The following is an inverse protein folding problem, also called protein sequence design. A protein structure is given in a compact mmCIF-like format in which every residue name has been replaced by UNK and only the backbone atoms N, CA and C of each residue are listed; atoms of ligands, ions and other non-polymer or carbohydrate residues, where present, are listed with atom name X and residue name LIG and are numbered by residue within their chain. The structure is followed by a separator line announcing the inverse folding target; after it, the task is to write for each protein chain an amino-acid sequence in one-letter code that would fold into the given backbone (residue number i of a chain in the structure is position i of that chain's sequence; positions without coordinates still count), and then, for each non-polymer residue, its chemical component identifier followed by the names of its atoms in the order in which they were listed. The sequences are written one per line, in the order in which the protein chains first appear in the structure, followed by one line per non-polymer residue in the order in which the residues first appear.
data_IF_479455853152
#
_entry.id   IF_479455853152
#
_cell.length_a   1.000
_cell.length_b   1.000
_cell.length_c   1.000
_cell.angle_alpha   90.00
_cell.angle_beta   90.00
_cell.angle_gamma   90.00
#
_symmetry.space_group_name_H-M   'P 1'
#
loop_
_entity.id
_entity.type
_entity.pdbx_description
1 polymer ?
#
# COMPACT_ATOMS: atom_id res chain seq x y z
N UNK A 1 -26.25 12.97 12.61
CA UNK A 1 -27.34 12.49 13.86
C UNK A 1 -26.13 12.66 14.49
N UNK A 2 -27.14 13.94 15.67
CA UNK A 2 -26.89 14.00 16.92
C UNK A 2 -26.68 13.14 17.96
N UNK A 3 -26.14 12.46 18.69
CA UNK A 3 -26.34 11.57 19.82
C UNK A 3 -26.52 12.27 21.26
N UNK A 4 -27.79 12.50 21.44
CA UNK A 4 -28.01 13.28 22.90
C UNK A 4 -26.53 12.86 23.62
N UNK A 5 -26.46 13.94 24.72
CA UNK A 5 -25.16 14.12 25.64
C UNK A 5 -26.08 13.31 26.53
N UNK A 6 -25.69 12.36 27.11
CA UNK A 6 -26.30 11.37 28.36
C UNK A 6 -25.73 12.12 29.60
N UNK A 7 -26.55 13.07 30.34
CA UNK A 7 -25.79 13.81 31.21
C UNK A 7 -25.35 12.63 32.25
N UNK A 8 -23.60 12.23 32.09
CA UNK A 8 -23.55 11.45 32.63
C UNK A 8 -22.72 12.36 34.48
N UNK A 9 -23.13 12.14 35.25
CA UNK A 9 -23.07 12.79 36.93
C UNK A 9 -21.66 12.98 36.98
N UNK A 10 -21.10 13.68 37.63
CA UNK A 10 -20.09 14.50 37.79
C UNK A 10 -18.75 13.18 38.43
N UNK A 11 -18.33 12.22 37.65
CA UNK A 11 -17.66 11.18 37.92
C UNK A 11 -15.97 12.44 37.51
N UNK A 12 -15.11 12.42 38.08
CA UNK A 12 -14.06 13.37 38.32
C UNK A 12 -13.17 12.71 36.99
N UNK A 13 -12.62 13.73 35.97
CA UNK A 13 -11.48 13.42 35.16
C UNK A 13 -10.34 13.60 35.47
N UNK A 14 -9.10 12.55 35.70
CA UNK A 14 -8.33 12.58 35.80
C UNK A 14 -7.57 11.84 34.20
N UNK A 15 -6.48 13.15 33.94
CA UNK A 15 -6.02 12.57 32.77
C UNK A 15 -4.55 11.82 33.19
N UNK A 16 -4.65 10.60 32.13
CA UNK A 16 -3.26 9.33 32.50
C UNK A 16 -2.30 10.07 32.88
N UNK A 17 -1.61 9.01 33.83
CA UNK A 17 -0.32 9.76 34.57
C UNK A 17 -0.47 11.10 35.50
N UNK A 18 -1.34 11.54 35.30
CA UNK A 18 -1.76 12.89 35.97
C UNK A 18 -2.50 12.99 37.44
N UNK A 19 -2.27 13.98 38.51
CA UNK A 19 -3.19 13.42 39.81
C UNK A 19 -4.02 14.52 39.81
N UNK A 20 -4.03 15.04 39.06
CA UNK A 20 -5.14 16.42 38.89
C UNK A 20 -6.64 15.42 38.07
N UNK A 21 -7.31 16.03 39.17
CA UNK A 21 -8.50 15.68 38.92
C UNK A 21 -9.20 16.86 37.91
N UNK A 22 -10.02 17.14 36.85
CA UNK A 22 -9.47 18.20 35.77
C UNK A 22 -10.89 18.25 35.83
N UNK A 23 -11.70 17.87 36.43
CA UNK A 23 -13.27 18.14 36.44
C UNK A 23 -13.13 19.29 37.85
N UNK A 24 -12.83 18.48 38.47
CA UNK A 24 -12.78 19.25 39.87
C UNK A 24 -12.19 20.75 39.79
N UNK A 25 -11.47 21.09 38.86
CA UNK A 25 -11.04 22.36 39.06
C UNK A 25 -11.67 23.42 38.34
N UNK A 26 -12.65 23.26 37.24
CA UNK A 26 -14.33 24.06 37.41
C UNK A 26 -14.67 24.52 38.74
N UNK A 27 -15.27 23.48 39.77
CA UNK A 27 -15.17 24.33 41.14
C UNK A 27 -14.44 25.16 41.66
N UNK A 28 -12.89 24.62 42.01
CA UNK A 28 -11.94 25.23 42.97
C UNK A 28 -10.69 24.99 42.82
N UNK A 29 -9.73 25.58 42.55
CA UNK A 29 -8.62 25.40 42.60
C UNK A 29 -7.79 26.19 44.04
N UNK A 30 -7.34 24.85 44.88
CA UNK A 30 -6.69 25.20 45.81
C UNK A 30 -5.44 26.06 45.73
N UNK A 31 -5.06 27.31 45.80
CA UNK A 31 -3.57 27.99 45.70
C UNK A 31 -2.80 28.01 46.55
N UNK A 32 -3.18 27.12 47.57
CA UNK A 32 -2.13 26.91 48.79
C UNK A 32 -1.56 25.09 48.81
N UNK A 33 -2.44 24.65 48.05
CA UNK A 33 -2.03 22.98 47.71
C UNK A 33 -0.29 22.46 47.42
N UNK A 34 0.18 21.72 47.90
CA UNK A 34 1.62 21.54 47.73
C UNK A 34 1.61 21.01 46.43
N UNK A 35 2.70 21.48 45.48
CA UNK A 35 3.17 21.17 44.16
C UNK A 35 4.61 20.03 44.18
N UNK A 36 5.16 20.28 45.27
CA UNK A 36 6.27 19.88 44.79
C UNK A 36 6.28 18.45 44.37
N UNK A 37 5.66 17.28 44.57
CA UNK A 37 5.54 16.24 44.16
C UNK A 37 4.53 15.96 42.79
N UNK A 38 4.18 17.16 41.75
CA UNK A 38 3.45 17.20 40.69
C UNK A 38 4.53 16.93 39.22
N UNK A 39 3.52 16.79 38.14
CA UNK A 39 4.49 15.89 37.42
C UNK A 39 4.46 17.52 36.41
N UNK A 40 5.54 17.81 35.06
CA UNK A 40 5.54 18.45 34.45
C UNK A 40 4.12 18.80 33.65
N UNK A 41 3.51 17.96 33.54
CA UNK A 41 1.79 17.80 32.68
C UNK A 41 1.04 18.43 33.90
N UNK A 42 0.82 17.39 35.41
CA UNK A 42 0.35 18.28 36.41
C UNK A 42 0.43 20.03 36.63
N UNK A 43 1.89 20.42 36.53
CA UNK A 43 1.80 21.90 37.08
C UNK A 43 1.11 22.53 35.46
N UNK A 44 1.50 22.14 34.30
CA UNK A 44 0.71 22.69 33.27
C UNK A 44 -0.66 22.96 33.16
N UNK A 45 -1.17 21.74 33.24
CA UNK A 45 -2.87 21.94 33.64
C UNK A 45 -2.88 22.85 34.95
N UNK A 46 -2.89 22.57 35.87
CA UNK A 46 -2.49 23.42 36.85
C UNK A 46 -2.91 25.38 36.59
N UNK A 47 -1.52 25.20 35.72
CA UNK A 47 -1.33 26.83 35.95
C UNK A 47 -2.52 27.12 34.51
N UNK A 48 -2.83 26.33 33.98
CA UNK A 48 -3.55 26.71 32.87
C UNK A 48 -5.27 26.75 33.14
N UNK A 49 -5.57 25.90 34.35
CA UNK A 49 -6.85 25.95 34.39
C UNK A 49 -7.51 27.23 35.18
N UNK A 50 -7.21 28.31 35.27
CA UNK A 50 -7.50 29.71 36.05
C UNK A 50 -7.82 30.48 34.31
N UNK A 51 -7.10 30.54 33.26
CA UNK A 51 -7.60 31.07 32.07
C UNK A 51 -8.50 29.96 31.45
N UNK A 52 -8.47 28.50 31.59
CA UNK A 52 -9.76 27.69 31.31
C UNK A 52 -11.07 28.04 31.89
N UNK A 53 -10.89 28.24 32.95
CA UNK A 53 -12.23 29.03 33.65
C UNK A 53 -13.06 29.91 33.47
N UNK A 54 -11.92 30.80 32.67
CA UNK A 54 -12.60 32.04 32.21
C UNK A 54 -12.92 32.00 30.76
N UNK A 55 -12.79 30.84 30.13
CA UNK A 55 -13.25 30.81 28.92
C UNK A 55 -12.23 30.54 27.92
N UNK A 56 -10.84 30.98 28.28
CA UNK A 56 -9.92 30.91 27.41
C UNK A 56 -9.85 29.67 26.32
N UNK A 57 -9.97 29.96 25.05
CA UNK A 57 -9.56 29.25 23.71
C UNK A 57 -8.15 28.68 23.65
N UNK A 58 -7.57 27.49 24.16
CA UNK A 58 -6.43 27.49 23.85
C UNK A 58 -6.11 26.94 22.31
N UNK A 59 -5.00 27.89 21.80
CA UNK A 59 -4.43 26.91 20.78
C UNK A 59 -3.87 25.67 20.53
N UNK A 60 -3.36 25.36 21.60
CA UNK A 60 -2.58 24.17 22.54
C UNK A 60 -3.43 23.04 22.37
N UNK A 61 -3.39 22.11 21.20
CA UNK A 61 -3.92 21.21 21.21
C UNK A 61 -4.17 20.01 22.71
N UNK A 62 -2.76 19.66 22.95
CA UNK A 62 -3.02 19.03 24.02
C UNK A 62 -4.27 19.88 25.33
N UNK A 63 -3.91 21.03 25.39
CA UNK A 63 -4.73 21.81 26.68
C UNK A 63 -6.30 21.99 26.27
N UNK A 64 -6.48 22.33 24.85
CA UNK A 64 -7.89 22.02 24.74
C UNK A 64 -8.41 20.56 25.01
N UNK A 65 -7.78 19.61 24.43
CA UNK A 65 -8.07 18.51 24.67
C UNK A 65 -8.46 17.90 25.77
N UNK A 66 -7.31 18.44 26.90
CA UNK A 66 -7.57 17.92 28.31
C UNK A 66 -8.62 18.72 29.20
N UNK A 67 -8.74 20.25 28.84
CA UNK A 67 -10.09 21.13 29.45
C UNK A 67 -11.48 20.49 28.72
N UNK A 68 -11.16 20.36 27.79
CA UNK A 68 -12.47 20.04 26.67
C UNK A 68 -13.13 18.51 26.98
N UNK A 69 -12.53 17.66 27.55
CA UNK A 69 -12.98 16.49 28.00
C UNK A 69 -13.97 16.77 29.58
N UNK A 70 -13.89 18.38 29.93
CA UNK A 70 -14.87 18.44 30.92
C UNK A 70 -16.32 19.22 30.72
N UNK A 71 -17.22 19.16 31.61
CA UNK A 71 -18.14 19.30 31.58
C UNK A 71 -18.50 20.89 31.60
N UNK A 72 -17.54 21.41 32.52
CA UNK A 72 -17.18 22.82 32.95
C UNK A 72 -16.40 23.52 31.25
N UNK A 73 -16.12 23.32 30.90
CA UNK A 73 -15.13 24.19 29.69
C UNK A 73 -15.91 24.01 28.85
N UNK A 74 -16.42 22.54 28.26
CA UNK A 74 -17.15 22.30 26.97
C UNK A 74 -18.41 23.40 26.97
N UNK A 75 -18.91 23.91 28.24
CA UNK A 75 -20.08 24.33 28.25
C UNK A 75 -19.96 25.56 27.80
N UNK A 76 -18.40 26.35 28.42
CA UNK A 76 -18.02 27.59 28.32
C UNK A 76 -17.30 28.34 27.01
N UNK A 77 -17.39 26.73 26.33
CA UNK A 77 -16.57 26.60 24.74
C UNK A 77 -17.65 26.95 23.67
N UNK A 78 -18.93 26.22 24.17
CA UNK A 78 -20.36 26.20 23.49
C UNK A 78 -21.03 27.93 23.98
N UNK A 79 -20.78 27.98 24.89
CA UNK A 79 -21.68 29.62 25.06
C UNK A 79 -20.80 30.30 24.32
N UNK A 80 -19.47 30.83 24.53
CA UNK A 80 -18.64 31.65 23.44
C UNK A 80 -18.47 31.27 22.35
N UNK A 81 -19.18 30.27 21.34
CA UNK A 81 -18.96 30.07 20.09
C UNK A 81 -20.22 30.02 19.55
N UNK A 82 -21.21 29.36 20.23
CA UNK A 82 -23.00 29.97 19.57
C UNK A 82 -23.47 30.86 20.34
N UNK A 83 -23.08 31.71 21.61
CA UNK A 83 -23.62 32.52 22.51
C UNK A 83 -23.23 33.83 21.75
N UNK A 84 -22.72 34.06 20.76
CA UNK A 84 -21.77 35.21 20.46
C UNK A 84 -21.23 36.33 21.59
N UNK A 85 -20.70 35.47 22.95
CA UNK A 85 -19.96 35.73 24.06
C UNK A 85 -18.55 36.01 23.31
N UNK A 86 -18.38 37.61 23.07
CA UNK A 86 -16.87 37.84 22.72
C UNK A 86 -15.79 37.31 23.29
N UNK A 87 -14.27 37.82 23.20
CA UNK A 87 -13.43 37.08 24.17
C UNK A 87 -13.16 38.16 25.01
N UNK A 88 -13.25 37.62 26.52
CA UNK A 88 -13.14 38.23 27.90
C UNK A 88 -12.08 38.45 28.33
N UNK A 89 -10.94 39.57 28.48
CA UNK A 89 -9.49 39.80 29.40
C UNK A 89 -9.60 38.92 30.30
N UNK A 90 -8.52 38.12 30.46
CA UNK A 90 -8.42 36.95 31.12
C UNK A 90 -7.33 37.62 32.62
N UNK A 91 -8.28 38.11 33.89
CA UNK A 91 -7.95 38.65 35.05
C UNK A 91 -7.52 37.71 36.18
N UNK A 92 -6.83 37.91 37.09
CA UNK A 92 -6.39 36.89 38.27
C UNK A 92 -6.06 37.99 39.17
N UNK A 93 -6.32 37.22 40.27
CA UNK A 93 -6.12 37.51 42.35
C UNK A 93 -4.77 37.41 42.07
N UNK A 94 -4.37 38.08 43.38
CA UNK A 94 -2.59 38.40 43.36
C UNK A 94 -3.09 36.85 44.45
N UNK A 95 -3.74 36.34 44.90
CA UNK A 95 -3.01 34.69 45.63
C UNK A 95 -3.22 33.26 44.18
N UNK A 96 -3.60 33.65 43.05
CA UNK A 96 -3.44 33.09 41.67
C UNK A 96 -2.28 33.56 41.30
N UNK A 97 -2.03 34.57 40.93
CA UNK A 97 -0.73 34.68 40.18
C UNK A 97 0.83 34.41 41.29
N UNK A 98 0.06 34.52 42.93
CA UNK A 98 1.36 33.87 43.15
C UNK A 98 1.25 32.46 43.16
N UNK A 99 0.68 31.63 42.82
CA UNK A 99 0.22 30.06 43.09
C UNK A 99 0.69 29.90 41.73
N UNK A 100 0.76 30.75 40.09
CA UNK A 100 1.16 30.37 38.85
C UNK A 100 3.04 30.73 39.01
N UNK A 101 3.08 31.67 39.67
CA UNK A 101 4.38 31.88 39.60
C UNK A 101 5.26 30.69 40.67
N UNK A 102 4.92 30.50 41.80
CA UNK A 102 5.46 28.97 42.33
C UNK A 102 5.38 27.99 41.17
N UNK A 103 4.37 27.48 40.78
CA UNK A 103 4.21 26.90 39.10
C UNK A 103 4.99 26.89 38.50
N UNK A 104 5.20 28.26 38.01
CA UNK A 104 6.60 28.13 36.96
C UNK A 104 7.71 28.12 37.73
N UNK A 105 7.82 28.15 38.73
CA UNK A 105 9.54 27.85 39.64
C UNK A 105 9.45 26.86 39.47
N UNK A 106 8.33 25.78 39.65
CA UNK A 106 8.68 24.11 39.88
C UNK A 106 8.90 23.91 38.54
N UNK A 107 8.55 24.24 37.68
CA UNK A 107 8.31 23.99 35.93
C UNK A 107 10.13 23.75 35.47
N UNK A 108 10.41 25.33 36.15
CA UNK A 108 11.79 25.53 35.83
C UNK A 108 12.94 24.77 36.00
N UNK A 109 12.27 24.23 37.91
CA UNK A 109 13.51 23.43 38.67
C UNK A 109 13.10 21.74 38.27
N UNK A 110 11.71 21.28 37.24
CA UNK A 110 12.08 20.16 36.78
C UNK A 110 12.74 20.33 35.86
N UNK A 111 13.04 20.78 34.86
CA UNK A 111 13.04 21.23 33.27
C UNK A 111 14.62 21.28 33.58
N UNK A 112 14.95 21.86 34.46
CA UNK A 112 16.93 22.34 34.79
C UNK A 112 17.12 20.95 34.94
N UNK A 113 16.79 20.20 36.08
CA UNK A 113 17.02 18.58 37.17
C UNK A 113 17.08 17.98 35.71
N UNK A 114 16.82 18.11 34.30
CA UNK A 114 16.29 16.53 33.09
C UNK A 114 15.16 15.95 33.84
N UNK A 115 14.13 16.07 34.32
CA UNK A 115 13.42 15.31 34.58
C UNK A 115 13.84 13.60 34.61
N UNK A 116 14.03 13.30 35.79
CA UNK A 116 14.61 12.03 35.62
C UNK A 116 13.39 10.67 35.69
N UNK A 117 13.53 9.81 34.87
CA UNK A 117 12.32 8.92 35.36
C UNK A 117 12.51 7.88 36.23
N UNK A 118 11.09 7.48 37.06
CA UNK A 118 11.41 6.31 37.70
C UNK A 118 12.46 5.38 38.00
N UNK A 119 13.11 4.66 39.18
CA UNK A 119 13.54 3.53 39.38
C UNK A 119 13.32 2.55 37.88
N UNK A 120 14.23 2.12 36.66
CA UNK A 120 13.62 1.07 35.66
C UNK A 120 13.33 1.72 34.56
N UNK A 121 12.66 2.77 35.02
CA UNK A 121 11.83 3.47 33.63
C UNK A 121 12.80 4.48 33.09
N UNK A 122 12.57 4.12 31.30
CA UNK A 122 13.12 5.57 30.35
C UNK A 122 12.44 6.63 29.97
N UNK A 123 11.04 6.20 30.17
CA UNK A 123 10.21 7.72 29.74
C UNK A 123 9.02 7.86 31.11
N UNK A 124 9.33 9.02 30.91
CA UNK A 124 8.71 9.87 32.55
C UNK A 124 6.76 9.81 31.82
N UNK A 125 5.97 9.09 31.76
CA UNK A 125 4.50 9.14 31.22
C UNK A 125 3.56 10.15 31.85
N UNK A 126 4.50 10.77 32.72
CA UNK A 126 3.77 12.29 33.24
C UNK A 126 3.80 13.41 32.65
N UNK A 127 5.31 13.43 31.62
CA UNK A 127 6.02 14.64 30.68
C UNK A 127 5.11 14.76 29.07
N UNK A 128 4.33 13.19 28.78
CA UNK A 128 3.56 13.01 27.66
C UNK A 128 2.66 14.55 27.35
N UNK A 129 2.89 14.86 26.63
CA UNK A 129 2.18 16.26 26.04
C UNK A 129 0.52 15.92 25.41
N UNK A 130 0.28 14.87 25.15
CA UNK A 130 -0.55 14.66 25.04
C UNK A 130 -0.88 12.88 25.70
N UNK A 131 -0.92 13.24 26.89
CA UNK A 131 -1.03 11.73 27.85
C UNK A 131 -2.58 11.11 27.53
N UNK A 132 -3.53 12.36 27.89
CA UNK A 132 -4.93 11.83 27.64
C UNK A 132 -5.38 10.90 26.76
N UNK A 133 -4.41 10.93 25.42
CA UNK A 133 -4.74 9.80 24.54
C UNK A 133 -4.58 8.32 24.70
N UNK A 134 -3.29 8.31 26.20
CA UNK A 134 -3.71 7.16 27.14
C UNK A 134 -4.58 6.68 27.80
N UNK A 135 -5.78 7.46 27.85
CA UNK A 135 -6.70 7.00 29.24
C UNK A 135 -7.29 5.28 28.65
N UNK A 136 -7.74 4.63 27.47
CA UNK A 136 -7.77 3.85 26.86
C UNK A 136 -6.83 2.70 27.28
N UNK A 137 -5.65 3.11 27.53
CA UNK A 137 -4.55 2.17 27.83
C UNK A 137 -4.30 1.48 28.84
N UNK A 138 -4.37 0.35 29.08
CA UNK A 138 -4.73 -0.99 30.54
C UNK A 138 -3.58 -0.22 31.28
N UNK A 139 -3.24 -0.56 32.29
CA UNK A 139 -2.07 0.00 33.48
C UNK A 139 -1.13 -1.28 32.98
N UNK A 140 -0.92 -2.05 32.78
CA UNK A 140 -0.03 -3.44 32.13
C UNK A 140 1.02 -2.58 30.69
N UNK A 141 -0.04 -1.98 29.92
CA UNK A 141 0.97 -1.41 28.91
C UNK A 141 1.31 -0.15 29.12
N UNK A 142 0.60 0.77 29.78
CA UNK A 142 1.45 1.97 30.25
C UNK A 142 2.68 1.82 30.91
N UNK A 143 2.90 0.69 31.74
CA UNK A 143 3.64 -0.12 32.96
C UNK A 143 4.79 -0.25 31.57
N UNK A 144 4.95 -0.49 30.51
CA UNK A 144 5.77 -1.29 28.92
C UNK A 144 5.91 -0.18 28.66
N UNK A 145 4.94 1.15 28.79
CA UNK A 145 5.25 2.10 27.85
C UNK A 145 6.50 3.07 28.69
N UNK A 146 6.48 3.58 29.78
CA UNK A 146 7.06 3.69 31.02
C UNK A 146 8.80 3.00 30.77
N UNK A 147 8.72 1.72 30.92
CA UNK A 147 9.72 0.80 30.94
C UNK A 147 10.42 0.93 29.88
N UNK A 148 9.96 0.97 28.81
CA UNK A 148 10.56 0.43 27.10
C UNK A 148 10.62 1.62 26.19
N UNK A 149 9.51 2.18 26.71
CA UNK A 149 9.39 3.59 25.60
C UNK A 149 8.72 3.53 24.50
N UNK A 150 8.11 2.81 24.51
CA UNK A 150 6.80 1.97 23.44
C UNK A 150 6.16 0.77 23.85
N UNK A 151 4.91 0.93 23.48
CA UNK A 151 4.50 -0.64 23.16
C UNK A 151 3.49 -1.14 22.49
N UNK A 152 3.51 -2.22 21.83
CA UNK A 152 2.78 -2.84 20.94
C UNK A 152 1.32 -3.25 21.16
N UNK A 153 0.40 -2.98 20.89
CA UNK A 153 -0.68 -2.89 21.73
C UNK A 153 -1.15 -4.18 20.16
N UNK A 154 -2.37 -5.44 19.96
CA UNK A 154 -2.80 -5.75 19.28
C UNK A 154 -4.44 -4.92 18.73
N UNK A 155 -4.67 -4.20 18.23
CA UNK A 155 -5.74 -2.62 17.68
C UNK A 155 -6.74 -4.18 16.56
N UNK A 156 -7.76 -4.35 16.79
CA UNK A 156 -8.73 -4.77 15.76
C UNK A 156 -9.28 -3.56 14.98
N UNK A 157 -8.24 -2.44 14.15
CA UNK A 157 -8.46 -1.29 13.46
C UNK A 157 -8.84 -2.57 11.45
N UNK A 158 -9.88 -2.59 11.34
CA UNK A 158 -10.28 -2.97 10.03
C UNK A 158 -9.25 -2.25 8.73
N UNK A 159 -9.69 -0.83 9.08
CA UNK A 159 -8.76 -0.26 8.33
C UNK A 159 -7.66 0.77 8.32
N UNK A 160 -6.15 1.25 8.00
CA UNK A 160 -5.57 1.82 8.26
C UNK A 160 -5.96 3.52 8.69
N UNK A 161 -6.57 4.04 8.58
CA UNK A 161 -7.25 5.49 8.04
C UNK A 161 -8.15 5.39 9.47
N UNK A 162 -8.25 4.41 9.98
CA UNK A 162 -9.41 3.74 11.42
C UNK A 162 -8.67 4.81 12.43
N UNK A 163 -7.10 4.79 12.40
CA UNK A 163 -6.07 5.52 13.50
C UNK A 163 -6.17 6.48 13.54
N UNK A 164 -6.03 7.15 12.43
CA UNK A 164 -6.05 8.38 12.11
C UNK A 164 -8.11 9.13 12.44
N UNK A 165 -8.61 8.92 12.11
CA UNK A 165 -10.29 8.88 12.43
C UNK A 165 -10.63 8.94 13.61
N UNK A 166 -10.13 8.36 14.51
CA UNK A 166 -9.74 8.42 16.09
C UNK A 166 -9.54 9.56 16.77
N UNK A 167 -8.37 9.95 15.75
CA UNK A 167 -7.32 10.74 16.56
C UNK A 167 -8.21 12.25 15.65
N UNK A 168 -8.95 12.64 14.62
CA UNK A 168 -9.82 13.64 14.05
C UNK A 168 -10.76 13.71 14.78
N UNK A 169 -11.88 13.54 15.10
CA UNK A 169 -12.86 13.36 16.26
C UNK A 169 -12.51 13.78 17.51
N UNK A 170 -10.92 13.61 18.06
CA UNK A 170 -10.50 14.26 19.30
C UNK A 170 -9.78 15.35 19.55
N UNK A 171 -9.31 16.14 18.30
CA UNK A 171 -8.90 17.34 17.69
C UNK A 171 -7.07 16.85 18.58
N UNK A 172 -6.91 15.65 18.33
CA UNK A 172 -5.47 15.14 18.84
C UNK A 172 -4.54 15.48 17.42
N UNK A 173 -3.20 15.94 17.73
CA UNK A 173 -1.99 15.50 16.35
C UNK A 173 -1.92 14.45 16.34
N UNK A 174 -2.05 14.12 15.20
CA UNK A 174 -1.83 12.96 14.06
C UNK A 174 -0.44 12.95 13.67
N UNK A 175 0.28 11.58 13.87
CA UNK A 175 2.01 11.93 12.85
C UNK A 175 1.63 11.05 11.87
N UNK A 176 1.83 11.50 10.90
CA UNK A 176 2.11 11.04 9.34
C UNK A 176 3.27 10.39 9.48
N UNK A 177 3.70 9.48 9.39
CA UNK A 177 5.02 8.80 9.52
C UNK A 177 5.16 8.22 7.84
N UNK A 178 6.56 8.02 7.21
CA UNK A 178 7.01 7.42 6.56
C UNK A 178 6.55 6.34 6.34
N UNK A 179 6.52 5.60 6.99
CA UNK A 179 6.13 3.94 6.76
C UNK A 179 4.77 4.04 6.40
N UNK A 180 3.78 4.82 6.73
CA UNK A 180 2.48 5.43 6.52
C UNK A 180 2.30 5.75 4.76
N UNK A 181 2.92 6.78 4.69
CA UNK A 181 3.56 7.49 3.29
C UNK A 181 3.50 6.08 2.48
N UNK A 182 4.69 5.35 2.73
CA UNK A 182 4.94 3.68 1.80
C UNK A 182 3.94 3.12 1.59
N UNK A 183 2.78 2.83 2.66
CA UNK A 183 2.39 1.53 2.47
C UNK A 183 0.94 2.21 1.40
N UNK A 184 0.75 3.75 2.12
CA UNK A 184 -0.38 4.37 1.30
C UNK A 184 0.14 3.78 -0.69
N UNK A 185 1.48 4.64 -0.95
CA UNK A 185 1.98 4.59 -2.06
C UNK A 185 1.87 2.67 -2.57
N UNK A 186 2.35 1.41 -1.62
CA UNK A 186 2.26 0.47 -2.07
C UNK A 186 0.64 -0.26 -2.55
N UNK A 187 -0.10 0.27 -1.73
CA UNK A 187 -1.51 -0.30 -1.57
C UNK A 187 -1.90 0.56 -3.12
N UNK A 188 -2.12 1.68 -3.46
CA UNK A 188 -2.05 2.27 -5.15
C UNK A 188 -1.67 1.89 -6.04
N UNK A 189 0.04 1.41 -5.96
CA UNK A 189 0.23 1.33 -6.35
C UNK A 189 -0.39 -0.25 -7.35
N UNK A 190 0.06 -1.15 -6.53
CA UNK A 190 -0.48 -2.80 -6.13
C UNK A 190 -1.74 -2.54 -7.02
N UNK A 191 -3.27 -1.67 -6.51
CA UNK A 191 -4.18 -1.96 -6.98
C UNK A 191 -4.02 -1.73 -8.81
N UNK A 192 -3.12 -0.25 -8.78
CA UNK A 192 -3.37 0.40 -10.44
C UNK A 192 -2.86 -0.18 -11.02
N UNK A 193 -1.88 -1.65 -10.85
CA UNK A 193 -1.27 -2.68 -11.78
C UNK A 193 -2.04 -3.50 -11.68
N UNK A 194 -2.66 -4.18 -10.75
CA UNK A 194 -3.63 -4.91 -11.44
C UNK A 194 -5.03 -4.45 -11.78
N UNK A 195 -5.39 -3.73 -12.18
CA UNK A 195 -6.23 -2.94 -12.68
C UNK A 195 -5.78 -2.96 -14.18
N UNK A 196 -4.91 -2.40 -14.38
CA UNK A 196 -4.29 -2.59 -16.15
C UNK A 196 -3.82 -3.49 -16.42
N UNK A 197 -3.37 -4.80 -15.29
CA UNK A 197 -2.87 -6.03 -16.14
C UNK A 197 -3.99 -6.49 -16.39
N UNK A 198 -5.06 -6.77 -15.79
CA UNK A 198 -6.51 -8.00 -15.61
C UNK A 198 -7.72 -7.15 -16.38
N UNK A 199 -7.88 -5.94 -16.09
CA UNK A 199 -8.58 -5.07 -17.20
C UNK A 199 -8.11 -4.97 -18.55
N UNK A 200 -6.66 -3.95 -18.58
CA UNK A 200 -6.37 -3.68 -19.87
C UNK A 200 -5.83 -4.54 -20.85
N UNK A 201 -4.22 -4.96 -19.87
CA UNK A 201 -3.62 -5.69 -20.90
C UNK A 201 -3.87 -7.21 -21.19
N UNK A 202 -4.79 -8.00 -20.53
CA UNK A 202 -5.23 -9.28 -20.61
C UNK A 202 -6.51 -9.27 -21.46
N UNK A 203 -7.24 -8.50 -21.78
CA UNK A 203 -8.07 -8.44 -22.60
C UNK A 203 -7.71 -8.03 -24.25
N UNK A 204 -6.42 -7.08 -24.44
CA UNK A 204 -5.85 -6.82 -25.56
C UNK A 204 -4.97 -7.86 -25.80
N UNK A 205 -4.46 -8.68 -24.80
CA UNK A 205 -2.95 -10.06 -25.23
C UNK A 205 -4.21 -11.06 -25.90
N UNK A 206 -5.41 -11.56 -25.08
CA UNK A 206 -6.78 -12.36 -25.60
C UNK A 206 -7.04 -11.99 -26.99
N UNK A 207 -7.01 -10.62 -27.16
CA UNK A 207 -7.49 -10.51 -28.78
C UNK A 207 -6.52 -10.24 -29.72
N UNK A 208 -4.87 -10.10 -29.48
CA UNK A 208 -4.05 -10.33 -30.15
C UNK A 208 -3.72 -11.68 -30.44
N UNK A 209 -3.40 -12.47 -29.25
CA UNK A 209 -3.44 -13.98 -29.48
C UNK A 209 -4.19 -14.65 -30.50
N UNK A 210 -5.67 -14.44 -30.65
CA UNK A 210 -6.73 -14.39 -31.68
C UNK A 210 -6.14 -13.78 -32.78
N UNK A 211 -5.98 -13.10 -33.10
CA UNK A 211 -5.75 -12.41 -34.73
C UNK A 211 -4.20 -13.57 -34.84
N UNK A 212 -3.11 -13.61 -33.98
CA UNK A 212 -2.16 -13.77 -34.37
C UNK A 212 -2.31 -15.63 -35.17
N UNK A 213 -3.36 -16.38 -33.95
CA UNK A 213 -3.21 -17.70 -34.28
C UNK A 213 -3.97 -17.79 -35.40
N UNK A 214 -5.00 -16.73 -35.90
CA UNK A 214 -5.64 -17.10 -37.64
C UNK A 214 -5.27 -16.59 -38.30
N UNK A 215 -4.12 -15.66 -38.41
CA UNK A 215 -3.06 -15.38 -39.22
C UNK A 215 -1.84 -16.97 -39.50
N UNK A 216 -1.23 -17.59 -38.80
CA UNK A 216 -0.39 -18.55 -38.35
C UNK A 216 -1.47 -19.66 -39.14
N UNK A 217 -2.70 -19.76 -39.51
CA UNK A 217 -3.42 -20.74 -39.74
C UNK A 217 -3.34 -20.40 -41.22
N UNK A 218 -3.64 -19.38 -41.54
CA UNK A 218 -3.79 -18.68 -43.12
C UNK A 218 -2.26 -19.35 -43.83
N UNK A 219 -1.37 -18.70 -42.69
CA UNK A 219 0.51 -19.55 -43.09
C UNK A 219 0.48 -20.77 -43.36
N UNK A 220 -0.43 -21.33 -42.57
CA UNK A 220 -0.15 -23.18 -42.34
C UNK A 220 -0.76 -23.47 -43.68
N UNK A 221 -1.82 -22.89 -43.94
CA UNK A 221 -2.23 -23.29 -45.18
C UNK A 221 -1.85 -22.94 -46.77
N UNK A 222 -1.03 -22.02 -46.57
CA UNK A 222 -0.62 -21.34 -47.70
C UNK A 222 1.11 -21.80 -48.06
N UNK A 223 1.56 -22.20 -46.81
CA UNK A 223 2.86 -23.11 -46.62
C UNK A 223 3.28 -24.16 -47.85
N UNK A 224 4.33 -24.31 -48.79
CA UNK A 224 4.74 -24.94 -49.31
C UNK A 224 5.80 -25.92 -48.81
N UNK A 225 6.66 -25.95 -48.12
CA UNK A 225 7.90 -26.03 -47.21
C UNK A 225 7.18 -27.08 -45.99
N UNK A 226 7.96 -28.29 -45.98
CA UNK A 226 7.43 -28.83 -44.64
C UNK A 226 7.89 -27.96 -43.48
N UNK A 227 9.14 -27.25 -43.20
CA UNK A 227 9.87 -26.68 -42.48
C UNK A 227 8.85 -25.15 -42.23
N UNK A 228 8.07 -24.76 -42.86
CA UNK A 228 7.06 -23.19 -43.20
C UNK A 228 5.90 -23.98 -42.20
N UNK A 229 5.75 -25.35 -42.58
CA UNK A 229 4.39 -25.51 -42.16
C UNK A 229 4.67 -25.90 -40.35
N UNK A 230 5.56 -26.64 -40.28
CA UNK A 230 6.30 -26.88 -38.88
C UNK A 230 6.17 -25.97 -38.11
N UNK A 231 7.02 -25.04 -38.31
CA UNK A 231 6.89 -23.62 -37.83
C UNK A 231 5.89 -22.81 -37.36
N UNK A 232 4.93 -22.90 -38.50
CA UNK A 232 3.67 -22.53 -38.10
C UNK A 232 2.84 -23.08 -37.26
N UNK A 233 2.66 -24.62 -37.29
CA UNK A 233 2.40 -25.14 -35.57
C UNK A 233 2.72 -24.82 -34.78
N UNK A 234 3.87 -25.24 -34.39
CA UNK A 234 4.90 -24.78 -33.24
C UNK A 234 4.22 -23.42 -32.75
N UNK A 235 4.45 -22.35 -33.47
CA UNK A 235 3.73 -21.18 -33.18
C UNK A 235 2.21 -21.03 -32.56
N UNK A 236 1.70 -22.18 -33.27
CA UNK A 236 0.21 -22.03 -32.79
C UNK A 236 -0.07 -22.61 -31.37
N UNK A 237 0.86 -23.69 -31.20
CA UNK A 237 0.88 -24.40 -30.21
C UNK A 237 1.18 -23.68 -29.21
N UNK A 238 2.24 -22.78 -29.11
CA UNK A 238 2.72 -21.80 -28.49
C UNK A 238 1.68 -21.36 -27.79
N UNK A 239 1.02 -20.73 -28.42
CA UNK A 239 -0.07 -19.64 -28.07
C UNK A 239 -1.12 -20.15 -27.91
N UNK A 240 -1.54 -21.27 -27.82
CA UNK A 240 -2.49 -22.69 -27.09
C UNK A 240 -1.40 -22.85 -25.89
N UNK A 241 -1.04 -22.66 -25.53
CA UNK A 241 -0.22 -22.71 -24.17
C UNK A 241 -0.50 -22.07 -23.57
N UNK A 242 -0.12 -20.42 -23.98
CA UNK A 242 -0.65 -19.25 -23.66
C UNK A 242 -2.25 -19.02 -23.06
N UNK A 243 -3.12 -19.52 -24.44
CA UNK A 243 -4.55 -19.57 -23.79
C UNK A 243 -5.09 -20.23 -23.03
N UNK A 244 -4.43 -21.50 -22.80
CA UNK A 244 -4.79 -22.36 -21.73
C UNK A 244 -4.55 -21.91 -20.51
N UNK A 245 -3.17 -21.27 -20.33
CA UNK A 245 -2.84 -21.14 -19.07
C UNK A 245 -3.66 -19.59 -18.58
N UNK A 246 -4.27 -18.80 -19.35
CA UNK A 246 -5.20 -17.59 -19.07
C UNK A 246 -6.39 -18.36 -18.66
N UNK A 247 -6.87 -19.87 -19.09
CA UNK A 247 -7.96 -20.20 -19.04
C UNK A 247 -9.47 -19.65 -20.17
N UNK A 248 -8.81 -19.42 -21.10
CA UNK A 248 -9.93 -19.01 -22.17
C UNK A 248 -10.09 -20.09 -22.73
N UNK A 249 -9.50 -21.12 -23.00
CA UNK A 249 -10.03 -22.34 -24.04
C UNK A 249 -9.98 -22.26 -25.52
N UNK A 250 -9.34 -21.28 -26.10
CA UNK A 250 -10.52 -20.29 -27.08
C UNK A 250 -9.57 -21.09 -28.57
N UNK A 251 -8.23 -21.22 -27.94
CA UNK A 251 -6.98 -21.77 -29.40
C UNK A 251 -7.01 -23.22 -29.58
N UNK A 252 -7.29 -23.60 -30.16
CA UNK A 252 -7.26 -24.92 -30.09
C UNK A 252 -5.63 -25.76 -30.78
N UNK A 253 -5.03 -26.71 -29.98
CA UNK A 253 -3.38 -26.91 -30.53
C UNK A 253 -3.74 -27.69 -31.56
N UNK A 254 -2.66 -27.42 -32.47
CA UNK A 254 -2.74 -27.85 -33.59
C UNK A 254 -2.53 -29.61 -34.26
N UNK A 255 -2.69 -30.29 -34.86
CA UNK A 255 -2.95 -31.69 -35.08
C UNK A 255 -1.13 -31.83 -34.85
N UNK A 256 -1.28 -32.92 -33.68
CA UNK A 256 0.61 -33.32 -33.51
C UNK A 256 1.06 -32.89 -32.50
N UNK A 257 0.21 -31.24 -31.78
CA UNK A 257 0.82 -30.83 -30.68
C UNK A 257 0.00 -30.66 -29.40
N UNK A 258 -1.08 -32.11 -29.36
CA UNK A 258 -1.76 -31.59 -28.45
C UNK A 258 -1.47 -31.98 -26.88
N UNK A 259 -0.77 -33.31 -26.96
CA UNK A 259 0.20 -33.54 -25.66
C UNK A 259 1.04 -32.77 -25.49
N UNK A 260 1.64 -32.19 -26.24
CA UNK A 260 3.11 -31.30 -25.86
C UNK A 260 2.37 -29.83 -25.41
N UNK A 261 1.04 -29.47 -25.85
CA UNK A 261 0.69 -28.32 -24.78
C UNK A 261 0.22 -28.56 -23.41
N UNK A 262 -0.71 -29.50 -23.51
CA UNK A 262 -0.64 -30.72 -21.91
C UNK A 262 0.44 -30.47 -21.09
N UNK A 263 1.13 -30.94 -21.91
CA UNK A 263 2.65 -31.28 -21.02
C UNK A 263 3.25 -29.66 -20.83
N UNK A 264 3.28 -28.88 -21.68
CA UNK A 264 3.67 -27.39 -21.31
C UNK A 264 2.77 -27.03 -19.87
N UNK A 265 1.60 -26.64 -20.30
CA UNK A 265 0.89 -26.30 -19.19
C UNK A 265 1.31 -26.55 -18.02
N UNK A 266 0.83 -28.44 -18.06
CA UNK A 266 1.05 -29.34 -16.71
C UNK A 266 2.76 -28.48 -15.81
N UNK A 267 3.72 -28.53 -17.30
CA UNK A 267 5.27 -28.02 -15.80
C UNK A 267 5.16 -26.36 -15.47
N UNK A 268 4.28 -25.66 -16.49
CA UNK A 268 4.17 -24.36 -15.96
C UNK A 268 3.28 -24.44 -14.16
N UNK A 269 2.29 -25.56 -14.26
CA UNK A 269 1.44 -25.45 -13.24
C UNK A 269 1.94 -26.13 -12.22
N UNK A 270 3.09 -27.10 -12.64
CA UNK A 270 4.19 -27.62 -11.23
C UNK A 270 4.91 -26.44 -11.18
N UNK A 271 5.55 -25.76 -11.41
CA UNK A 271 6.03 -24.84 -11.17
C UNK A 271 7.60 -25.41 -10.46
N UNK A 272 8.46 -26.28 -11.27
CA UNK A 272 9.76 -26.70 -10.99
C UNK A 272 10.29 -26.85 -12.22
N UNK A 273 11.95 -27.03 -11.83
CA UNK A 273 12.79 -26.67 -12.86
C UNK A 273 12.74 -27.97 -13.52
N UNK A 274 12.63 -28.23 -14.96
CA UNK A 274 12.61 -29.50 -15.87
C UNK A 274 13.05 -29.05 -17.66
N UNK A 275 13.31 -30.13 -18.20
CA UNK A 275 13.60 -29.83 -19.78
C UNK A 275 12.11 -29.40 -20.56
N UNK A 276 12.71 -29.12 -21.50
CA UNK A 276 11.19 -28.63 -22.23
C UNK A 276 11.75 -28.95 -23.68
N UNK A 277 10.99 -29.96 -24.14
CA UNK A 277 11.00 -30.92 -25.43
C UNK A 277 10.31 -29.57 -26.60
N UNK A 278 9.41 -29.02 -25.93
CA UNK A 278 8.61 -28.28 -26.68
C UNK A 278 9.22 -26.65 -27.19
N UNK A 279 10.22 -26.64 -26.02
CA UNK A 279 10.87 -25.33 -26.22
C UNK A 279 12.08 -25.24 -27.36
N UNK A 280 12.70 -26.81 -27.15
CA UNK A 280 14.02 -27.33 -27.79
C UNK A 280 15.24 -27.57 -27.32
N UNK A 281 14.30 -27.33 -25.55
CA UNK A 281 15.84 -27.57 -24.60
C UNK A 281 16.31 -28.53 -23.71
N UNK A 282 16.95 -29.54 -24.24
CA UNK A 282 17.38 -30.81 -23.99
C UNK A 282 18.67 -30.94 -23.50
N UNK A 283 18.64 -31.53 -22.29
CA UNK A 283 19.95 -31.70 -21.64
C UNK A 283 20.29 -30.08 -20.74
N UNK A 284 19.58 -29.03 -20.41
CA UNK A 284 19.11 -27.76 -19.98
C UNK A 284 18.01 -27.52 -19.20
N UNK A 285 17.91 -27.44 -17.94
CA UNK A 285 16.71 -27.23 -17.11
C UNK A 285 16.19 -25.92 -17.84
N UNK A 286 14.69 -25.99 -18.25
CA UNK A 286 14.20 -24.48 -18.34
C UNK A 286 13.29 -24.24 -16.48
N UNK A 287 13.65 -22.75 -16.55
CA UNK A 287 13.17 -22.63 -15.14
C UNK A 287 11.57 -22.17 -14.56
N UNK A 288 10.94 -23.33 -15.15
CA UNK A 288 9.61 -23.36 -14.60
C UNK A 288 9.24 -22.75 -13.37
N UNK A 289 10.28 -22.81 -12.13
CA UNK A 289 9.89 -22.14 -10.93
C UNK A 289 9.72 -20.58 -10.72
N UNK A 290 10.22 -20.22 -12.06
CA UNK A 290 9.74 -18.59 -12.35
C UNK A 290 8.08 -18.10 -12.23
N UNK A 291 7.39 -19.44 -12.41
CA UNK A 291 6.13 -19.24 -12.77
C UNK A 291 5.18 -19.41 -11.92
N UNK A 292 5.87 -19.38 -10.63
CA UNK A 292 5.05 -19.46 -9.23
C UNK A 292 4.61 -18.26 -8.69
N UNK A 293 2.70 -18.00 -8.73
CA UNK A 293 2.79 -16.52 -8.95
C UNK A 293 3.30 -16.23 -7.37
N UNK A 294 3.50 -14.69 -7.15
CA UNK A 294 4.43 -13.78 -6.07
C UNK A 294 3.70 -12.34 -5.83
N UNK A 295 3.91 -12.18 -4.96
CA UNK A 295 3.34 -11.19 -4.36
C UNK A 295 1.86 -10.69 -4.87
N UNK A 296 1.62 -9.34 -5.16
CA UNK A 296 -0.07 -9.12 -5.01
C UNK A 296 -0.69 -10.37 -6.24
N UNK A 297 0.20 -10.83 -7.13
CA UNK A 297 -0.47 -11.76 -7.98
C UNK A 297 -0.97 -12.93 -7.31
N UNK A 298 -0.70 -13.41 -5.91
CA UNK A 298 -1.51 -14.54 -4.95
C UNK A 298 -2.49 -14.03 -4.50
N UNK A 299 -3.26 -12.88 -4.98
CA UNK A 299 -4.38 -12.22 -4.12
C UNK A 299 -5.81 -13.15 -4.35
N UNK A 300 -5.63 -13.13 -5.97
CA UNK A 300 -6.77 -13.85 -6.72
C UNK A 300 -6.48 -14.99 -7.69
N UNK A 301 -7.61 -16.13 -8.49
CA UNK A 301 -7.41 -16.97 -9.01
C UNK A 301 -6.70 -16.25 -10.86
N UNK A 302 -7.85 -15.19 -10.96
CA UNK A 302 -7.27 -14.09 -12.24
C UNK A 302 -6.06 -13.81 -12.26
N UNK A 303 -5.50 -13.12 -11.12
CA UNK A 303 -3.99 -12.24 -11.26
C UNK A 303 -2.93 -14.11 -11.16
N UNK A 304 -3.10 -15.16 -10.75
CA UNK A 304 -2.49 -16.51 -10.88
C UNK A 304 -2.45 -16.45 -12.35
N UNK A 305 -3.55 -16.49 -12.94
CA UNK A 305 -3.67 -17.12 -14.28
C UNK A 305 -2.90 -15.71 -15.45
N UNK A 306 -3.42 -14.61 -15.05
CA UNK A 306 -2.33 -13.48 -15.70
C UNK A 306 -1.07 -13.56 -15.68
N UNK A 307 -0.54 -13.68 -14.44
CA UNK A 307 1.08 -14.02 -13.79
C UNK A 307 1.55 -15.62 -14.49
N UNK A 308 1.12 -16.44 -14.86
CA UNK A 308 1.78 -17.52 -15.59
C UNK A 308 1.63 -16.95 -17.03
N UNK A 309 0.34 -16.58 -17.15
CA UNK A 309 0.50 -16.23 -18.78
C UNK A 309 1.58 -15.79 -19.46
N UNK A 310 1.38 -14.26 -18.94
CA UNK A 310 2.26 -13.33 -19.28
C UNK A 310 3.76 -13.49 -18.76
N UNK A 311 4.04 -14.60 -17.64
CA UNK A 311 5.47 -15.11 -17.84
C UNK A 311 5.87 -16.35 -18.55
N UNK A 312 4.73 -17.13 -19.12
CA UNK A 312 5.19 -17.72 -20.68
C UNK A 312 5.27 -17.00 -21.94
N UNK A 313 4.53 -15.54 -22.16
CA UNK A 313 5.01 -14.94 -23.32
C UNK A 313 6.71 -14.23 -22.88
N UNK A 314 6.45 -13.90 -21.85
CA UNK A 314 7.99 -13.35 -21.88
C UNK A 314 9.31 -14.40 -21.56
N UNK A 315 9.17 -15.18 -21.13
CA UNK A 315 10.45 -16.10 -20.57
C UNK A 315 10.67 -17.36 -21.66
N UNK A 316 9.60 -17.67 -22.68
CA UNK A 316 10.51 -18.54 -23.58
C UNK A 316 11.21 -17.62 -25.24
N UNK A 317 12.62 -18.27 -24.71
CA UNK A 317 13.39 -17.89 -25.44
C UNK A 317 13.45 -18.04 -27.09
N UNK A 318 14.13 -17.06 -27.92
CA UNK A 318 13.93 -17.41 -29.20
C UNK A 318 15.49 -16.95 -29.70
N UNK A 319 16.43 -17.77 -29.43
CA UNK A 319 17.83 -17.55 -30.09
C UNK A 319 17.73 -16.93 -31.15
N UNK A 320 18.45 -16.23 -31.55
CA UNK A 320 19.01 -15.88 -33.16
C UNK A 320 19.62 -17.02 -33.62
N UNK A 321 20.61 -17.57 -32.88
CA UNK A 321 21.64 -18.72 -33.68
C UNK A 321 21.41 -19.89 -33.99
N UNK A 322 20.21 -19.77 -33.32
CA UNK A 322 19.37 -20.93 -34.07
C UNK A 322 18.36 -20.60 -34.71
N UNK A 323 18.60 -21.82 -36.33
CA UNK A 323 18.07 -21.31 -36.99
C UNK A 323 16.58 -22.06 -36.65
N UNK A 324 15.73 -22.94 -36.23
CA UNK A 324 14.37 -23.27 -35.85
C UNK A 324 13.95 -22.24 -35.17
N UNK A 325 14.35 -21.50 -33.78
CA UNK A 325 13.84 -20.24 -32.49
C UNK A 325 14.12 -19.65 -33.88
N UNK A 326 15.13 -18.61 -34.55
CA UNK A 326 15.04 -17.93 -35.69
C UNK A 326 13.68 -18.26 -36.28
N UNK A 327 13.82 -19.21 -37.15
CA UNK A 327 12.62 -19.28 -37.61
C UNK A 327 10.20 -19.04 -37.24
N UNK A 328 10.75 -19.47 -35.86
CA UNK A 328 9.62 -19.05 -34.73
C UNK A 328 9.30 -17.81 -34.46
N UNK A 329 10.54 -17.27 -34.41
CA UNK A 329 10.80 -15.52 -34.21
C UNK A 329 10.27 -15.07 -35.05
N UNK A 330 10.69 -15.07 -36.25
CA UNK A 330 10.11 -14.50 -37.69
C UNK A 330 8.80 -15.02 -38.06
N UNK A 331 8.23 -15.92 -37.87
CA UNK A 331 7.19 -16.19 -38.05
C UNK A 331 6.25 -15.51 -37.07
N UNK A 332 6.24 -15.25 -36.13
CA UNK A 332 5.37 -14.27 -35.40
C UNK A 332 5.60 -12.80 -35.82
N UNK A 333 6.49 -12.40 -35.93
CA UNK A 333 6.70 -11.24 -36.28
C UNK A 333 6.18 -11.47 -37.80
N UNK A 334 6.52 -11.53 -38.76
CA UNK A 334 5.10 -11.84 -39.58
C UNK A 334 3.74 -11.80 -39.78
N UNK A 335 3.44 -12.59 -38.71
CA UNK A 335 2.15 -12.93 -38.31
C UNK A 335 1.72 -11.21 -37.69
N UNK A 336 2.30 -10.60 -37.03
CA UNK A 336 2.36 -9.70 -36.57
C UNK A 336 2.03 -8.42 -37.40
N UNK A 337 3.40 -8.20 -38.73
CA UNK A 337 3.40 -7.38 -39.65
C UNK A 337 2.06 -7.47 -40.45
N UNK A 338 1.51 -8.46 -40.85
CA UNK A 338 0.53 -9.18 -41.85
C UNK A 338 -1.02 -8.55 -41.21
N UNK A 339 -0.92 -8.13 -39.97
CA UNK A 339 -2.02 -7.31 -39.44
C UNK A 339 -2.53 -6.22 -38.80
N UNK A 340 -2.70 -5.39 -39.34
CA UNK A 340 -2.82 -3.51 -39.20
C UNK A 340 -3.23 -3.96 -37.06
N UNK A 341 -4.18 -4.69 -36.93
CA UNK A 341 -4.97 -4.89 -35.80
C UNK A 341 -3.83 -5.53 -34.73
N UNK A 342 -3.61 -6.24 -34.66
CA UNK A 342 -2.23 -7.12 -34.49
C UNK A 342 -0.94 -6.29 -34.08
N UNK A 343 -0.34 -5.29 -34.90
CA UNK A 343 0.48 -4.48 -34.89
C UNK A 343 0.10 -3.46 -34.08
N UNK A 344 -0.88 -2.65 -33.83
CA UNK A 344 -1.80 -1.63 -33.03
C UNK A 344 -1.95 -2.07 -31.71
N UNK A 345 -2.72 -3.33 -31.42
CA UNK A 345 -2.64 -3.93 -30.28
C UNK A 345 -0.73 -4.04 -29.64
N UNK A 346 0.16 -4.48 -30.28
CA UNK A 346 0.86 -5.32 -29.53
C UNK A 346 2.27 -3.77 -29.49
N UNK A 347 2.06 -2.61 -30.48
CA UNK A 347 2.34 -1.21 -30.24
C UNK A 347 2.02 -0.71 -29.06
N UNK A 348 0.43 -0.73 -28.74
CA UNK A 348 0.09 -0.51 -27.42
C UNK A 348 0.70 -0.76 -25.83
N UNK A 349 0.65 -2.34 -26.17
CA UNK A 349 1.13 -2.92 -24.55
C UNK A 349 2.30 -3.25 -24.52
N UNK A 350 3.72 -2.49 -25.72
CA UNK A 350 5.20 -2.45 -25.78
C UNK A 350 5.33 -0.86 -24.99
N UNK A 351 4.51 -0.14 -25.39
CA UNK A 351 4.39 1.61 -24.86
C UNK A 351 4.00 1.10 -23.79
N UNK A 352 3.15 0.55 -23.14
CA UNK A 352 2.51 0.91 -21.82
C UNK A 352 3.96 0.13 -21.04
N UNK A 353 4.47 -1.37 -21.00
CA UNK A 353 5.26 -1.98 -20.45
C UNK A 353 6.37 -0.92 -20.57
N UNK A 354 6.92 -0.14 -21.64
CA UNK A 354 8.14 0.55 -21.73
C UNK A 354 8.14 1.67 -20.85
N UNK A 355 6.65 2.39 -20.86
CA UNK A 355 6.65 3.62 -19.77
C UNK A 355 6.78 2.91 -18.11
N UNK A 356 5.83 1.80 -17.73
CA UNK A 356 5.80 1.70 -16.51
C UNK A 356 6.96 0.58 -16.15
N UNK A 357 7.86 0.24 -17.17
CA UNK A 357 9.51 -0.72 -16.52
C UNK A 357 10.19 -0.14 -17.21
N UNK A 358 10.20 0.24 -18.20
CA UNK A 358 11.86 0.99 -18.89
C UNK A 358 11.74 -0.33 -20.22
N UNK A 359 12.59 0.31 -21.05
CA UNK A 359 12.70 -0.80 -22.25
C UNK A 359 13.33 -2.12 -22.23
N UNK A 360 12.88 -2.66 -23.50
CA UNK A 360 13.55 -4.12 -22.60
C UNK A 360 15.11 -4.18 -23.33
N UNK A 361 15.83 -5.13 -22.58
CA UNK A 361 17.26 -5.06 -22.68
C UNK A 361 17.05 -5.80 -24.13
N UNK A 362 16.36 -6.83 -24.79
CA UNK A 362 16.60 -7.42 -25.71
C UNK A 362 15.81 -7.13 -26.87
N UNK A 363 15.98 -7.47 -27.90
CA UNK A 363 15.31 -7.49 -29.21
C UNK A 363 13.72 -7.59 -29.35
N UNK A 364 13.09 -6.89 -29.62
CA UNK A 364 11.52 -6.97 -29.15
C UNK A 364 11.22 -7.43 -30.50
N UNK A 365 9.82 -7.81 -30.56
CA UNK A 365 9.06 -8.83 -31.83
C UNK A 365 8.84 -7.40 -32.42
N UNK A 366 8.48 -6.24 -32.41
CA UNK A 366 8.40 -4.84 -32.74
C UNK A 366 9.89 -4.37 -33.67
N UNK A 367 10.42 -4.22 -32.97
CA UNK A 367 12.53 -4.59 -33.83
C UNK A 367 12.34 -5.65 -34.80
N UNK A 368 11.99 -6.59 -34.73
CA UNK A 368 11.89 -7.37 -35.93
C UNK A 368 11.03 -7.40 -36.74
N UNK A 369 9.88 -7.11 -36.35
CA UNK A 369 8.91 -6.24 -37.78
C UNK A 369 9.53 -5.05 -38.60
N UNK A 370 10.09 -4.33 -37.83
CA UNK A 370 10.54 -3.06 -38.05
C UNK A 370 12.04 -3.51 -39.28
N UNK A 371 12.84 -4.08 -38.85
CA UNK A 371 13.68 -4.69 -39.94
C UNK A 371 13.34 -5.43 -41.13
N UNK A 372 12.35 -6.88 -40.38
CA UNK A 372 11.50 -7.22 -41.72
C UNK A 372 11.35 -6.25 -42.69
N UNK A 373 10.31 -5.00 -42.52
CA UNK A 373 9.47 -4.27 -43.23
C UNK A 373 11.10 -3.34 -43.78
N UNK A 374 11.96 -3.40 -43.57
CA UNK A 374 13.13 -2.63 -44.59
C UNK A 374 13.79 -3.36 -45.65
N UNK A 375 13.16 -4.46 -45.63
CA UNK A 375 13.17 -5.07 -47.24
C UNK A 375 14.81 -5.86 -47.63
N UNK A 376 15.50 -6.16 -45.99
CA UNK A 376 16.70 -6.42 -46.33
C UNK A 376 16.66 -8.00 -46.27
N UNK A 377 15.78 -8.34 -45.83
CA UNK A 377 15.59 -9.98 -45.57
C UNK A 377 14.58 -10.47 -46.29
N UNK A 378 14.64 -11.98 -47.23
CA UNK A 378 13.69 -12.27 -47.93
C UNK A 378 13.18 -13.47 -46.90
N UNK A 379 11.93 -13.67 -46.20
CA UNK A 379 11.12 -13.94 -44.91
C UNK A 379 10.74 -15.50 -46.26
N UNK A 380 10.95 -15.75 -47.44
CA UNK A 380 10.63 -16.81 -48.14
C UNK A 380 12.02 -17.96 -47.67
N UNK A 381 13.31 -16.96 -48.23
CA UNK A 381 14.50 -17.97 -47.88
C UNK A 381 14.49 -18.24 -46.08
N UNK A 382 14.11 -17.24 -45.75
CA UNK A 382 14.12 -17.98 -43.79
C UNK A 382 13.48 -18.74 -43.25
N UNK A 383 12.42 -19.14 -44.16
CA UNK A 383 11.64 -20.45 -44.13
C UNK A 383 11.66 -21.61 -44.70
N UNK A 384 12.59 -21.60 -45.93
CA UNK A 384 13.21 -22.87 -46.29
C UNK A 384 14.26 -23.64 -45.83
#
# INVERSE_FOLDING_TARGET
MVLPATACGAEGFVPVGSRIDVEALGSHIDTSMDISGLSLQDLRILRNAFAARQGYCFTDYALRAVFGHTSWYDSLMYERVVGEAGEKPITYTKDELAFIDRIKAREAELKAQNYKCGPGERVNVGNIVNGFQLEEVSEPLYRRLARDGFAIVPRQNIQLFHCYENNDYHDFPSFITTDLHLQLMHIYYSKLMQEIETGGLAVRLGGLSRQLYARLEQSLAQSTSANGRETARWCMAWLAVYDRLWGLDQLQAPAGYEQAVADEVGRVMQAADAESPFLGQTGVKFMYSLFRPRGYYTASELQQKYFRSMMWLQSTPFCIDDKVQLRRAVRLADAVNGSTRARGSLMFIDNLLTFMVGRPDGLSVLALVDELKRGKYNTGRLMS
#
